data_IF_829044539676
#
_entry.id   IF_829044539676
#
_cell.length_a   1.000
_cell.length_b   1.000
_cell.length_c   1.000
_cell.angle_alpha   90.00
_cell.angle_beta   90.00
_cell.angle_gamma   90.00
#
_symmetry.space_group_name_H-M   'P 1'
#
loop_
_entity.id
_entity.type
_entity.pdbx_description
1 polymer ?
#
# COMPACT_ATOMS: atom_id res chain seq x y z
N UNK A 1 16.90 -11.67 -10.40
CA UNK A 1 16.10 -10.81 -11.94
C UNK A 1 16.41 -9.50 -11.92
N UNK A 2 16.90 -9.04 -12.85
CA UNK A 2 17.55 -7.55 -12.20
C UNK A 2 15.92 -6.53 -12.16
N UNK A 3 16.23 -5.41 -11.58
CA UNK A 3 14.69 -4.99 -11.35
C UNK A 3 14.41 -4.31 -12.99
N UNK A 4 14.86 -4.37 -13.79
CA UNK A 4 14.53 -3.68 -15.18
C UNK A 4 14.09 -4.14 -16.16
N UNK A 5 13.77 -5.26 -16.10
CA UNK A 5 12.50 -5.95 -16.98
C UNK A 5 11.61 -6.73 -16.65
N UNK A 6 10.94 -5.56 -15.77
CA UNK A 6 9.27 -6.01 -14.98
C UNK A 6 8.20 -4.64 -16.28
N UNK A 7 7.14 -5.16 -16.35
CA UNK A 7 6.55 -3.77 -17.27
C UNK A 7 6.39 -2.81 -16.42
N UNK A 8 6.38 -1.31 -16.98
CA UNK A 8 6.65 -0.54 -16.38
C UNK A 8 6.16 0.78 -17.45
N UNK A 9 5.02 1.60 -17.27
CA UNK A 9 4.95 2.63 -17.70
C UNK A 9 5.27 4.17 -17.14
N UNK A 10 6.27 5.11 -17.59
CA UNK A 10 6.77 5.80 -17.70
C UNK A 10 5.69 7.33 -16.79
N UNK A 11 4.41 6.96 -17.91
CA UNK A 11 3.26 8.00 -17.51
C UNK A 11 2.15 7.33 -16.49
N UNK A 12 2.64 6.12 -15.42
CA UNK A 12 2.05 5.60 -14.23
C UNK A 12 2.28 6.06 -13.35
N UNK A 13 1.45 6.92 -12.21
CA UNK A 13 1.89 7.35 -11.22
C UNK A 13 2.58 6.46 -9.77
N UNK A 14 2.10 5.30 -10.27
CA UNK A 14 2.44 4.17 -9.16
C UNK A 14 3.91 3.77 -9.87
N UNK A 15 3.85 3.54 -11.39
CA UNK A 15 5.31 3.20 -11.80
C UNK A 15 6.21 4.04 -11.73
N UNK A 16 5.59 5.89 -10.82
CA UNK A 16 6.82 6.51 -10.93
C UNK A 16 7.21 6.52 -9.22
N UNK A 17 6.06 6.33 -8.60
CA UNK A 17 6.38 5.76 -6.53
C UNK A 17 7.21 6.92 -6.14
N UNK A 18 6.72 8.33 -6.42
CA UNK A 18 7.28 9.26 -5.94
C UNK A 18 6.70 9.12 -4.19
N UNK A 19 8.26 9.51 -3.28
CA UNK A 19 7.80 9.19 -2.09
C UNK A 19 7.31 10.54 -0.87
N UNK A 20 5.78 10.64 -1.53
CA UNK A 20 5.13 11.91 -1.04
C UNK A 20 4.43 11.69 -0.15
N UNK A 21 3.80 10.21 0.41
CA UNK A 21 3.64 9.45 2.02
C UNK A 21 4.26 9.14 2.34
N UNK A 22 4.11 8.46 3.81
CA UNK A 22 4.45 7.71 4.76
C UNK A 22 5.17 6.14 3.92
N UNK A 23 5.99 5.67 3.83
CA UNK A 23 6.33 4.38 3.24
C UNK A 23 6.56 3.32 4.24
N UNK A 24 6.24 2.25 4.37
CA UNK A 24 6.49 0.92 4.72
C UNK A 24 6.92 -0.09 4.25
N UNK A 25 7.42 -0.26 3.48
CA UNK A 25 7.85 -1.41 2.64
C UNK A 25 8.31 -1.57 1.34
N UNK A 26 9.14 -1.23 0.94
CA UNK A 26 10.11 -1.38 -0.63
C UNK A 26 10.44 -2.43 -0.90
N UNK A 27 10.42 -3.35 -1.94
CA UNK A 27 10.97 -4.54 -2.02
C UNK A 27 10.73 -5.01 -3.57
N UNK A 28 11.37 -6.06 -4.14
CA UNK A 28 11.42 -6.46 -5.55
C UNK A 28 10.32 -6.80 -6.05
N UNK A 29 8.81 -7.06 -4.89
CA UNK A 29 7.32 -7.45 -5.90
C UNK A 29 6.66 -6.29 -5.33
N UNK A 30 6.91 -5.30 -4.72
CA UNK A 30 5.96 -4.52 -4.10
C UNK A 30 6.63 -3.46 -2.72
N UNK A 31 5.71 -1.95 -3.08
CA UNK A 31 6.27 -1.26 -2.72
C UNK A 31 4.06 -1.23 -1.39
N UNK A 32 4.73 -0.21 -0.18
CA UNK A 32 3.37 -0.16 0.19
C UNK A 32 3.58 1.03 1.07
N UNK A 33 3.40 2.10 0.82
CA UNK A 33 2.52 3.24 1.61
C UNK A 33 1.68 3.80 1.79
N UNK A 34 0.78 5.49 2.27
CA UNK A 34 -0.43 5.78 2.65
C UNK A 34 -0.76 6.46 1.12
N UNK A 35 -1.89 5.72 0.54
CA UNK A 35 -2.33 6.32 -0.46
C UNK A 35 -2.86 8.53 0.17
N UNK A 36 -2.42 8.70 -0.98
CA UNK A 36 -2.85 10.64 -0.68
C UNK A 36 -4.27 10.79 -0.87
N UNK A 37 -5.25 10.07 -0.87
CA UNK A 37 -6.73 10.06 -0.99
C UNK A 37 -7.19 9.73 -0.16
N UNK A 38 -6.99 7.89 0.85
CA UNK A 38 -7.79 7.70 1.69
C UNK A 38 -7.19 7.58 2.88
N UNK A 39 -5.76 8.15 2.51
CA UNK A 39 -4.78 8.15 3.96
C UNK A 39 -4.88 7.20 4.58
N UNK A 40 -4.69 5.91 3.90
CA UNK A 40 -4.64 4.05 4.17
C UNK A 40 -3.47 3.43 3.73
N UNK A 41 -3.07 2.87 4.48
CA UNK A 41 -2.13 1.93 3.84
C UNK A 41 -2.26 1.10 2.48
N UNK A 42 -2.06 1.12 1.42
CA UNK A 42 -1.87 0.59 -0.17
C UNK A 42 -0.81 -0.37 -0.04
N UNK A 43 -0.90 -1.24 -0.77
CA UNK A 43 0.26 -2.42 -1.46
C UNK A 43 -0.23 -1.71 -2.89
N UNK A 44 1.16 -2.01 -3.43
CA UNK A 44 1.55 -1.82 -4.77
C UNK A 44 2.36 -2.61 -5.94
N UNK A 45 2.16 -3.31 -6.68
CA UNK A 45 2.61 -4.10 -7.03
C UNK A 45 3.57 -3.83 -7.97
N UNK A 46 4.86 -3.96 -8.24
CA UNK A 46 5.50 -3.23 -9.16
C UNK A 46 6.11 -3.50 -10.33
N UNK A 47 5.01 -4.78 -11.08
CA UNK A 47 5.00 -4.76 -12.39
C UNK A 47 3.35 -4.22 -12.61
N UNK A 48 3.70 -3.51 -14.06
CA UNK A 48 2.66 -2.61 -14.50
C UNK A 48 1.48 -3.89 -15.31
N UNK A 49 0.75 -4.03 -14.38
CA UNK A 49 -0.41 -5.68 -14.73
C UNK A 49 -1.25 -4.88 -13.70
N UNK A 50 -2.71 -5.10 -14.22
CA UNK A 50 -4.14 -5.07 -13.19
C UNK A 50 -4.21 -6.16 -12.87
N UNK A 51 -3.51 -7.17 -13.31
CA UNK A 51 -4.33 -8.62 -12.94
C UNK A 51 -3.42 -9.80 -12.72
N UNK A 52 -2.35 -9.41 -11.21
CA UNK A 52 -1.26 -10.24 -10.75
C UNK A 52 -2.36 -11.90 -10.76
N UNK A 53 -1.09 -12.53 -10.71
CA UNK A 53 -1.46 -14.03 -10.79
C UNK A 53 -1.88 -14.55 -9.18
N UNK A 54 -2.79 -15.51 -9.07
CA UNK A 54 -3.57 -15.79 -7.62
C UNK A 54 -2.36 -15.94 -6.00
N UNK A 55 -1.22 -16.11 -6.26
CA UNK A 55 -0.04 -16.22 -5.66
C UNK A 55 0.79 -14.92 -5.30
N UNK A 56 0.83 -14.21 -6.35
CA UNK A 56 1.41 -12.98 -6.02
C UNK A 56 0.48 -11.88 -5.67
N UNK A 57 -1.05 -12.24 -5.96
CA UNK A 57 -1.86 -11.30 -5.28
C UNK A 57 -1.85 -11.88 -3.43
N UNK A 58 -2.06 -13.36 -3.34
CA UNK A 58 -2.04 -13.65 -1.91
C UNK A 58 -1.02 -13.06 -1.36
N UNK A 59 0.19 -12.86 -1.60
CA UNK A 59 1.47 -12.26 -1.76
C UNK A 59 1.24 -10.96 -1.05
N UNK A 60 0.67 -10.72 -2.11
CA UNK A 60 0.47 -8.80 -1.95
C UNK A 60 -0.30 -8.07 -0.58
N UNK A 61 -1.37 -9.21 -0.54
CA UNK A 61 -1.94 -8.82 0.75
C UNK A 61 -1.92 -9.19 2.03
N UNK A 62 -0.53 -10.43 1.88
CA UNK A 62 -0.17 -11.06 2.98
C UNK A 62 1.10 -9.93 3.66
N UNK A 63 1.84 -9.31 2.37
CA UNK A 63 2.55 -7.78 3.20
C UNK A 63 1.50 -6.92 3.49
N UNK A 64 0.54 -6.84 2.71
CA UNK A 64 -0.37 -5.29 3.44
C UNK A 64 -0.80 -5.66 4.82
N UNK A 65 -1.27 -6.92 4.89
CA UNK A 65 -1.86 -7.33 6.27
C UNK A 65 -0.29 -7.13 7.35
N UNK A 66 0.56 -7.37 6.69
CA UNK A 66 1.63 -7.16 7.61
C UNK A 66 2.11 -6.17 8.27
N UNK A 67 2.13 -4.90 7.27
CA UNK A 67 2.04 -3.61 7.26
C UNK A 67 1.41 -2.71 8.70
N UNK A 68 -0.11 -3.32 8.41
CA UNK A 68 -1.10 -3.09 9.34
C UNK A 68 -1.16 -3.37 10.45
N UNK A 69 -0.54 -4.48 10.58
CA UNK A 69 -0.12 -5.67 12.24
C UNK A 69 0.70 -4.64 12.52
N UNK A 70 1.76 -3.97 12.21
CA UNK A 70 3.07 -3.73 12.56
C UNK A 70 3.06 -1.95 13.35
N UNK A 71 1.81 -1.58 12.58
CA UNK A 71 2.03 0.23 12.39
C UNK A 71 0.19 0.75 12.75
N UNK A 72 -0.43 0.00 12.36
CA UNK A 72 -1.63 0.01 12.89
C UNK A 72 -2.53 -0.19 13.37
N UNK A 73 -3.56 0.00 13.83
CA UNK A 73 -4.75 -0.25 15.39
C UNK A 73 -5.97 -1.07 15.00
N UNK A 74 -6.18 -1.05 14.06
CA UNK A 74 -7.76 -1.42 13.73
C UNK A 74 -7.38 -2.56 12.45
N UNK A 75 -8.28 -3.63 13.08
CA UNK A 75 -8.67 -4.67 11.89
C UNK A 75 -8.62 -4.47 10.09
N UNK A 76 -8.47 -4.91 9.48
CA UNK A 76 -8.90 -4.62 8.10
C UNK A 76 -9.55 -5.69 7.09
N UNK A 77 -10.02 -5.06 6.14
CA UNK A 77 -10.15 -6.09 5.02
C UNK A 77 -9.41 -5.36 3.79
N UNK A 78 -9.32 -6.26 2.68
CA UNK A 78 -8.48 -5.62 1.60
C UNK A 78 -9.62 -4.83 0.11
N UNK A 79 -9.39 -3.78 0.12
CA UNK A 79 -10.27 -3.45 -1.03
C UNK A 79 -9.24 -2.93 -2.08
N UNK A 80 -9.49 -3.93 -3.47
CA UNK A 80 -8.81 -3.99 -4.18
C UNK A 80 -9.37 -3.45 -5.82
N UNK A 81 -10.71 -2.76 -5.65
CA UNK A 81 -11.27 -2.11 -6.70
C UNK A 81 -10.55 -0.59 -7.21
N UNK A 82 -9.44 -1.12 -8.22
CA UNK A 82 -8.64 -0.02 -8.84
C UNK A 82 -9.57 1.35 -9.20
N UNK A 83 -9.83 2.30 -8.77
CA UNK A 83 -10.54 3.38 -9.10
C UNK A 83 -10.17 4.49 -10.08
N UNK A 84 -8.57 4.56 -9.80
CA UNK A 84 -8.25 5.72 -10.28
C UNK A 84 -7.33 5.58 -11.47
N UNK A 85 -6.52 4.47 -11.22
CA UNK A 85 -5.10 3.69 -12.03
C UNK A 85 -5.80 1.99 -12.14
N UNK A 86 -6.64 1.93 -12.85
CA UNK A 86 -7.04 1.23 -13.22
C UNK A 86 -6.33 -0.21 -13.53
N UNK A 87 -5.46 0.28 -14.41
CA UNK A 87 -4.67 -0.74 -15.32
C UNK A 87 -3.22 -1.28 -14.54
N UNK A 88 -2.44 -0.88 -13.43
CA UNK A 88 -1.87 -0.84 -12.49
C UNK A 88 -2.33 -1.42 -11.24
N UNK A 89 -2.10 -2.91 -10.95
CA UNK A 89 -2.62 -3.31 -9.51
C UNK A 89 -2.41 -3.05 -7.97
N UNK A 90 -3.02 -2.30 -7.29
CA UNK A 90 -3.15 -1.77 -5.94
C UNK A 90 -4.23 -2.15 -5.36
N UNK A 91 -4.11 -2.65 -3.68
CA UNK A 91 -4.99 -2.84 -3.26
C UNK A 91 -5.08 -1.94 -1.74
N UNK A 92 -6.15 -1.47 -1.14
CA UNK A 92 -5.88 -0.87 0.35
C UNK A 92 -6.65 -1.39 1.63
N UNK A 93 -5.66 -1.51 2.51
CA UNK A 93 -6.13 -1.79 3.76
C UNK A 93 -6.78 -0.94 4.30
N UNK A 94 -8.26 -1.38 4.70
CA UNK A 94 -9.59 -0.90 5.16
C UNK A 94 -9.88 -1.12 6.14
N UNK A 95 -10.05 -0.16 6.92
CA UNK A 95 -10.88 -0.84 8.57
C UNK A 95 -12.62 -1.45 8.63
N UNK A 96 -12.10 -2.21 9.73
CA UNK A 96 -14.05 -2.49 9.57
C UNK A 96 -14.40 -1.93 10.40
N UNK A 97 -15.69 -1.31 9.95
CA UNK A 97 -16.66 -1.24 10.35
C UNK A 97 -16.26 0.57 10.86
N UNK A 98 -15.59 1.22 9.88
CA UNK A 98 -14.64 2.43 9.93
C UNK A 98 -14.80 3.22 9.30
N UNK A 99 -14.81 4.63 9.70
CA UNK A 99 -14.69 5.44 8.59
C UNK A 99 -12.95 6.10 8.44
N UNK A 100 -13.18 6.60 7.09
CA UNK A 100 -11.30 6.37 6.53
C UNK A 100 -10.92 8.30 6.95
N UNK A 101 -9.67 8.53 7.06
CA UNK A 101 -8.52 9.50 7.67
C UNK A 101 -8.50 9.90 8.95
N UNK A 102 -9.15 8.31 9.82
CA UNK A 102 -8.61 8.69 11.25
C UNK A 102 -6.61 8.93 11.78
N UNK A 103 -6.41 9.77 12.32
CA UNK A 103 -4.91 9.61 12.67
C UNK A 103 -5.33 8.80 13.98
N UNK A 104 -6.15 8.24 14.47
CA UNK A 104 -6.58 7.39 15.97
C UNK A 104 -5.73 6.24 15.46
N UNK A 105 -6.31 5.99 13.94
CA UNK A 105 -5.78 4.56 13.38
C UNK A 105 -3.71 4.12 13.65
N UNK A 106 -3.46 4.93 13.70
CA UNK A 106 -2.12 4.91 13.70
C UNK A 106 -1.63 4.40 14.90
N UNK A 107 -0.76 3.27 15.31
CA UNK A 107 -0.07 3.00 16.48
C UNK A 107 1.06 4.69 16.62
N UNK A 108 0.48 4.96 17.88
CA UNK A 108 1.75 5.68 18.26
C UNK A 108 3.35 5.13 18.21
N UNK A 109 4.39 5.37 17.94
CA UNK A 109 5.97 4.83 18.29
C UNK A 109 6.16 5.56 19.13
N UNK A 110 7.05 4.70 20.49
CA UNK A 110 7.87 5.50 21.30
C UNK A 110 8.67 6.60 21.13
N UNK A 111 8.83 7.14 20.13
CA UNK A 111 9.32 8.39 19.85
C UNK A 111 8.16 9.29 19.43
N UNK A 112 6.84 9.53 19.50
CA UNK A 112 6.23 10.03 18.93
C UNK A 112 5.83 10.98 20.00
N UNK A 113 6.09 10.75 21.43
CA UNK A 113 5.85 11.15 22.69
C UNK A 113 6.97 11.95 22.81
N UNK A 114 7.26 13.62 21.55
CA UNK A 114 7.97 14.59 22.48
C UNK A 114 8.56 15.26 21.29
N UNK A 115 7.03 16.11 20.51
CA UNK A 115 8.09 17.59 19.73
C UNK A 115 7.19 18.84 20.93
N UNK A 116 7.36 19.34 21.13
CA UNK A 116 6.51 20.74 22.11
C UNK A 116 6.13 21.93 21.31
#
# INVERSE_FOLDING_TARGET
>A
MAESDRPHDPACLLCQAERITPWYRDDELCWIAECTICVLPMVVWKSHDPEPDPDTRAELHRRLAGVVGEHFTFDHWVDDEMRRIPDHYHAHARPVGGFFGAPELRRSHPGDAGAP
#
